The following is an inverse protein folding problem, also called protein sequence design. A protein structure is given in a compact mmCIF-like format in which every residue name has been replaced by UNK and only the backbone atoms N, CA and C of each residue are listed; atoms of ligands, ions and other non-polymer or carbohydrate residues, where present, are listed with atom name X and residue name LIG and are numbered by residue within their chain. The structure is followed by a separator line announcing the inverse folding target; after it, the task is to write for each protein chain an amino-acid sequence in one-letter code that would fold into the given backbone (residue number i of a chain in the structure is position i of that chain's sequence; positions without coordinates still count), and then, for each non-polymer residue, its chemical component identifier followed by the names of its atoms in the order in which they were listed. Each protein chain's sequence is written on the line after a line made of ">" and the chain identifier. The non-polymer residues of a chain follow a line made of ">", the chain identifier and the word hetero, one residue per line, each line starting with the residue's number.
data_IF_383090295588
#
_entry.id   IF_383090295588
#
_cell.length_a   1.000
_cell.length_b   1.000
_cell.length_c   1.000
_cell.angle_alpha   90.00
_cell.angle_beta   90.00
_cell.angle_gamma   90.00
#
_symmetry.space_group_name_H-M   'P 1'
#
loop_
_entity.id
_entity.type
_entity.pdbx_description
1 polymer ?
#
# COMPACT_ATOMS: atom_id res chain seq x y z
N UNK A 1 17.26 -14.30 -36.81
CA UNK A 1 17.75 -13.09 -37.15
C UNK A 1 17.24 -12.40 -35.83
N UNK A 2 17.17 -12.71 -34.46
CA UNK A 2 16.11 -12.07 -33.26
C UNK A 2 16.38 -10.42 -33.61
N UNK A 3 15.96 -9.53 -33.90
CA UNK A 3 15.83 -8.06 -33.68
C UNK A 3 15.71 -7.73 -32.09
N UNK A 4 16.91 -7.13 -31.36
CA UNK A 4 17.15 -6.78 -30.05
C UNK A 4 16.96 -5.84 -30.38
N UNK A 5 15.77 -5.02 -30.28
CA UNK A 5 14.95 -3.83 -29.62
C UNK A 5 15.65 -3.43 -28.08
N UNK A 6 16.79 -3.11 -28.32
CA UNK A 6 17.23 -2.13 -27.18
C UNK A 6 16.07 -0.81 -26.79
N UNK A 7 15.09 -1.01 -26.33
CA UNK A 7 14.48 0.07 -26.38
C UNK A 7 15.36 1.09 -25.97
N UNK A 8 14.95 2.65 -26.30
CA UNK A 8 15.96 3.48 -26.02
C UNK A 8 15.65 4.12 -24.39
N UNK A 9 16.23 4.42 -24.01
CA UNK A 9 16.81 4.99 -22.19
C UNK A 9 15.14 5.70 -22.14
N UNK A 10 15.08 6.55 -22.33
CA UNK A 10 13.20 6.93 -22.01
C UNK A 10 12.41 5.88 -22.22
N UNK A 11 12.38 5.44 -23.37
CA UNK A 11 10.89 4.18 -23.30
C UNK A 11 11.02 3.29 -22.04
N UNK A 12 12.35 3.06 -21.57
CA UNK A 12 12.26 1.80 -20.59
C UNK A 12 12.11 2.70 -19.44
N UNK A 13 12.84 4.25 -18.96
CA UNK A 13 12.12 4.89 -17.54
C UNK A 13 10.84 5.00 -17.55
N UNK A 14 9.78 5.11 -19.11
CA UNK A 14 8.40 5.26 -19.08
C UNK A 14 7.58 4.27 -18.30
N UNK A 15 8.29 3.00 -19.12
CA UNK A 15 7.94 1.73 -19.14
C UNK A 15 7.86 1.19 -17.60
N UNK A 16 9.04 1.45 -16.98
CA UNK A 16 9.29 1.16 -15.45
C UNK A 16 8.36 1.95 -14.46
N UNK A 17 7.90 3.62 -14.48
CA UNK A 17 7.41 4.21 -14.36
C UNK A 17 5.74 3.64 -13.97
N UNK A 18 5.35 3.30 -15.43
CA UNK A 18 3.78 2.92 -15.56
C UNK A 18 3.61 1.32 -15.12
N UNK A 19 5.09 0.59 -15.17
CA UNK A 19 4.72 -0.58 -14.05
C UNK A 19 4.32 -0.60 -12.50
N UNK A 20 5.28 0.53 -12.28
CA UNK A 20 5.23 0.66 -10.45
C UNK A 20 4.06 1.49 -10.50
N UNK A 21 3.07 2.34 -11.35
CA UNK A 21 2.08 2.49 -10.46
C UNK A 21 0.65 1.85 -11.08
N UNK A 22 1.05 0.66 -12.18
CA UNK A 22 -0.03 -0.40 -12.32
C UNK A 22 0.37 -1.48 -10.95
N UNK A 23 1.20 -1.58 -10.21
CA UNK A 23 1.55 -2.34 -9.40
C UNK A 23 0.74 -1.82 -7.77
N UNK A 24 1.36 -0.46 -7.61
CA UNK A 24 0.44 0.27 -6.38
C UNK A 24 -0.97 0.36 -6.93
N UNK A 25 -1.79 0.43 -7.87
CA UNK A 25 -3.14 0.20 -8.03
C UNK A 25 -3.54 -1.28 -7.91
N UNK A 26 -2.75 -2.05 -8.31
CA UNK A 26 -3.27 -3.52 -7.99
C UNK A 26 -3.16 -4.18 -6.32
N UNK A 27 -1.63 -3.37 -5.41
CA UNK A 27 -2.21 -3.63 -4.53
C UNK A 27 -3.63 -2.62 -3.38
N UNK A 28 -3.33 -1.54 -3.96
CA UNK A 28 -5.04 -0.56 -3.79
C UNK A 28 -6.23 -1.34 -4.00
N UNK A 29 -6.37 -2.39 -4.94
CA UNK A 29 -7.77 -3.05 -5.06
C UNK A 29 -7.80 -4.30 -4.55
N UNK A 30 -6.41 -5.04 -4.61
CA UNK A 30 -6.61 -6.15 -3.67
C UNK A 30 -6.78 -5.51 -2.25
N UNK A 31 -6.12 -4.66 -1.37
CA UNK A 31 -6.39 -4.23 0.11
C UNK A 31 -7.98 -4.02 0.23
N UNK A 32 -8.90 -3.33 -0.71
CA UNK A 32 -10.04 -3.07 -1.06
C UNK A 32 -10.68 -4.34 -1.15
N UNK A 33 -10.41 -5.53 -1.93
CA UNK A 33 -11.51 -6.50 -1.89
C UNK A 33 -10.94 -7.25 -0.47
N UNK A 34 -10.38 -7.11 0.16
CA UNK A 34 -9.31 -7.71 1.75
C UNK A 34 -10.55 -7.04 2.33
N UNK A 35 -10.61 -5.87 2.53
CA UNK A 35 -11.68 -5.07 3.38
C UNK A 35 -13.27 -5.41 3.21
N UNK A 36 -13.74 -5.84 2.13
CA UNK A 36 -15.28 -6.29 1.35
C UNK A 36 -15.37 -7.58 2.64
N UNK A 37 -14.29 -8.36 1.70
CA UNK A 37 -14.21 -9.81 2.65
C UNK A 37 -14.20 -10.08 4.29
N UNK A 38 -13.83 -8.96 4.66
CA UNK A 38 -13.05 -8.78 6.12
C UNK A 38 -14.79 -8.55 7.09
N UNK A 39 -15.21 -7.54 6.28
CA UNK A 39 -16.21 -6.96 6.62
C UNK A 39 -17.28 -8.03 6.43
N UNK A 40 -17.64 -8.64 5.53
CA UNK A 40 -18.61 -10.18 5.34
C UNK A 40 -18.28 -11.36 5.80
N UNK A 41 -17.23 -11.83 6.20
CA UNK A 41 -16.32 -12.83 6.69
C UNK A 41 -16.25 -13.01 8.50
N UNK A 42 -16.60 -11.84 8.73
CA UNK A 42 -16.41 -12.06 10.20
C UNK A 42 -15.31 -12.75 11.07
N UNK A 43 -14.04 -12.85 10.43
CA UNK A 43 -12.91 -14.01 11.15
C UNK A 43 -13.20 -14.40 12.23
N UNK A 44 -13.61 -15.25 12.55
CA UNK A 44 -13.52 -15.79 13.88
C UNK A 44 -12.55 -16.76 14.81
N UNK A 45 -12.28 -17.83 13.52
CA UNK A 45 -11.10 -18.43 13.64
C UNK A 45 -9.64 -18.14 13.80
N UNK A 46 -8.82 -18.80 14.71
CA UNK A 46 -7.67 -18.58 14.66
C UNK A 46 -6.70 -18.22 13.66
N UNK A 47 -6.93 -19.40 12.80
CA UNK A 47 -5.97 -19.48 11.35
C UNK A 47 -6.23 -17.95 10.46
N UNK A 48 -7.52 -17.10 10.54
CA UNK A 48 -8.34 -16.27 9.61
C UNK A 48 -7.09 -15.04 10.22
N UNK A 49 -7.22 -14.84 11.96
CA UNK A 49 -6.03 -14.31 12.63
C UNK A 49 -4.96 -14.28 11.96
N UNK A 50 -4.44 -15.17 11.73
CA UNK A 50 -2.93 -15.36 11.38
C UNK A 50 -2.62 -14.88 10.00
N UNK A 51 -3.96 -15.02 9.16
CA UNK A 51 -3.42 -15.05 7.77
C UNK A 51 -3.83 -13.50 7.59
N UNK A 52 -4.35 -13.11 8.45
CA UNK A 52 -4.84 -11.18 8.66
C UNK A 52 -3.40 -10.65 8.75
N UNK A 53 -2.50 -11.13 9.96
CA UNK A 53 -0.94 -10.51 10.18
C UNK A 53 -0.27 -10.59 8.94
N UNK A 54 -0.41 -11.72 8.39
CA UNK A 54 1.05 -12.02 6.79
C UNK A 54 0.35 -10.94 6.20
N UNK A 55 -1.04 -11.27 5.89
CA UNK A 55 -2.08 -10.27 4.86
C UNK A 55 -1.09 -8.19 4.97
N UNK A 56 -1.60 -8.04 6.20
CA UNK A 56 -0.94 -7.00 6.90
C UNK A 56 0.57 -6.42 6.61
N UNK A 57 1.19 -7.83 6.72
CA UNK A 57 2.95 -7.77 7.22
C UNK A 57 3.42 -7.86 5.62
N UNK A 58 2.75 -8.15 4.44
CA UNK A 58 3.10 -8.40 3.22
C UNK A 58 2.60 -6.51 2.90
N UNK A 59 1.32 -5.91 2.79
CA UNK A 59 1.38 -4.81 2.43
C UNK A 59 2.27 -3.83 3.20
N UNK A 60 2.32 -4.15 4.14
CA UNK A 60 3.17 -3.13 5.11
C UNK A 60 4.96 -2.94 4.38
N UNK A 61 5.47 -4.09 4.09
CA UNK A 61 6.69 -4.44 3.18
C UNK A 61 6.26 -4.03 2.10
N UNK A 62 5.37 -4.46 1.38
CA UNK A 62 5.40 -3.47 -0.24
C UNK A 62 5.40 -1.95 -0.61
N UNK A 63 4.42 -1.44 0.86
CA UNK A 63 4.61 0.15 0.84
C UNK A 63 5.88 0.44 1.54
N UNK A 64 6.57 -0.54 1.66
CA UNK A 64 7.92 0.03 2.69
C UNK A 64 9.12 0.08 1.10
N UNK A 65 8.52 -0.80 0.44
CA UNK A 65 9.92 -1.86 -0.17
C UNK A 65 9.38 -0.54 -2.42
N UNK A 66 8.25 0.04 -1.76
CA UNK A 66 7.14 0.48 -3.17
C UNK A 66 7.12 -0.10 -4.10
N UNK A 67 6.77 -1.59 -3.83
CA UNK A 67 7.12 -3.00 -4.80
C UNK A 67 8.28 -3.38 -5.46
N UNK A 68 9.66 -2.64 -5.31
CA UNK A 68 10.32 -2.93 -5.30
C UNK A 68 11.20 -4.23 -5.20
N UNK A 69 10.77 -5.25 -4.45
CA UNK A 69 11.20 -6.57 -3.99
C UNK A 69 10.69 -7.49 -5.33
N UNK A 70 9.32 -7.07 -6.41
CA UNK A 70 9.26 -8.15 -7.07
C UNK A 70 9.75 -7.56 -8.66
N UNK A 71 10.61 -6.72 -8.44
CA UNK A 71 11.54 -6.29 -9.85
C UNK A 71 12.78 -6.92 -9.54
N UNK A 72 13.66 -6.68 -11.07
CA UNK A 72 15.25 -7.65 -11.35
C UNK A 72 15.93 -6.00 -10.68
N UNK A 73 17.07 -6.23 -10.06
CA UNK A 73 18.19 -5.42 -9.44
C UNK A 73 18.39 -4.21 -9.97
N UNK A 74 18.58 -4.50 -11.75
CA UNK A 74 18.51 -3.38 -12.31
C UNK A 74 17.44 -2.23 -12.67
N UNK A 75 16.18 -2.79 -12.83
CA UNK A 75 15.29 -1.85 -12.51
C UNK A 75 14.45 -1.24 -11.17
N UNK A 76 15.56 -1.61 -10.14
CA UNK A 76 14.99 -1.19 -8.69
C UNK A 76 15.50 -0.09 -8.80
N UNK A 77 16.72 0.31 -9.09
CA UNK A 77 17.30 1.58 -9.01
C UNK A 77 16.84 2.45 -9.97
N UNK A 78 16.01 2.29 -11.07
CA UNK A 78 15.19 3.27 -12.13
C UNK A 78 14.15 3.33 -11.09
N UNK A 79 13.08 2.61 -10.24
CA UNK A 79 11.47 2.68 -9.81
C UNK A 79 12.26 3.52 -8.30
N UNK A 80 13.38 3.87 -8.13
CA UNK A 80 13.55 4.24 -6.82
C UNK A 80 13.99 5.54 -6.66
N UNK A 81 13.78 6.68 -7.62
CA UNK A 81 14.39 7.61 -8.01
C UNK A 81 13.56 8.49 -6.65
N UNK A 82 14.22 9.68 -6.77
CA UNK A 82 13.99 10.79 -5.98
C UNK A 82 12.76 11.08 -5.11
N UNK A 83 11.73 10.98 -6.56
CA UNK A 83 10.60 11.85 -6.51
C UNK A 83 9.68 10.82 -5.55
N UNK A 84 9.78 9.20 -5.82
CA UNK A 84 8.89 7.99 -5.39
C UNK A 84 9.14 7.92 -4.21
N UNK A 85 10.65 8.14 -3.72
CA UNK A 85 10.99 7.86 -2.42
C UNK A 85 10.25 9.30 -1.46
N UNK A 86 10.46 10.56 -1.78
CA UNK A 86 9.77 11.46 -1.58
C UNK A 86 8.02 10.98 -1.51
N UNK A 87 7.53 10.47 -2.53
CA UNK A 87 6.20 9.93 -2.62
C UNK A 87 5.84 8.66 -1.46
N UNK A 88 6.40 8.07 -1.43
CA UNK A 88 6.26 7.20 -0.40
C UNK A 88 6.58 7.42 1.31
N UNK A 89 7.83 8.33 1.11
CA UNK A 89 7.60 8.85 2.61
C UNK A 89 6.55 9.71 2.89
N UNK A 90 6.07 10.59 2.33
CA UNK A 90 4.80 11.34 2.23
C UNK A 90 3.43 10.64 2.40
N UNK A 91 3.46 9.64 1.51
CA UNK A 91 2.39 8.56 2.07
C UNK A 91 2.41 7.76 3.35
N UNK A 92 3.52 7.47 4.03
CA UNK A 92 3.92 6.84 5.32
C UNK A 92 3.57 7.71 6.11
N UNK A 93 3.48 8.88 6.05
CA UNK A 93 3.64 9.53 6.43
C UNK A 93 2.36 10.60 7.45
N UNK A 94 0.92 10.46 6.12
CA UNK A 94 -0.33 10.47 6.22
C UNK A 94 -0.98 9.06 6.45
N UNK A 95 -0.16 7.50 6.31
CA UNK A 95 -0.89 6.65 7.08
C UNK A 95 -0.56 6.59 8.74
N UNK A 96 0.93 6.94 9.13
CA UNK A 96 0.67 7.18 10.53
C UNK A 96 -0.54 7.96 11.11
N UNK A 97 -0.48 9.43 10.17
CA UNK A 97 -1.92 9.98 11.18
C UNK A 97 -2.84 9.34 11.11
N UNK A 98 -3.42 8.87 10.28
CA UNK A 98 -4.89 7.55 10.20
C UNK A 98 -4.59 6.61 11.06
N UNK A 99 -3.62 5.81 11.25
CA UNK A 99 -3.81 5.31 12.21
C UNK A 99 -3.72 5.17 14.04
N UNK A 100 -2.76 6.67 13.77
CA UNK A 100 -3.20 7.29 15.37
C UNK A 100 -4.65 8.43 15.81
N UNK A 101 -5.06 8.71 14.60
CA UNK A 101 -6.39 9.18 15.08
C UNK A 101 -7.49 8.44 14.98
N UNK A 102 -7.41 6.67 14.03
CA UNK A 102 -8.35 5.81 14.33
C UNK A 102 -8.20 5.00 15.66
N UNK A 103 -6.94 5.09 16.27
CA UNK A 103 -6.38 4.47 17.57
C UNK A 103 -7.45 5.38 18.64
N UNK A 104 -6.94 6.94 18.34
CA UNK A 104 -7.39 8.27 19.31
C UNK A 104 -9.16 7.78 19.45
N UNK A 105 -9.75 7.46 18.40
CA UNK A 105 -11.43 7.52 17.89
C UNK A 105 -11.80 6.30 18.67
N UNK A 106 -11.17 5.24 18.63
CA UNK A 106 -11.56 3.89 19.25
C UNK A 106 -11.60 3.41 20.76
N UNK A 107 -10.09 4.75 21.19
CA UNK A 107 -10.00 4.81 22.77
C UNK A 107 -11.15 5.60 23.39
N UNK A 108 -11.59 6.69 22.36
CA UNK A 108 -12.75 7.40 23.05
C UNK A 108 -14.28 6.55 22.33
N UNK A 109 -13.92 6.25 21.71
CA UNK A 109 -15.43 5.07 21.73
C UNK A 109 -15.57 3.73 23.00
N UNK A 110 -14.73 3.11 23.00
CA UNK A 110 -14.88 2.49 24.05
C UNK A 110 -15.26 2.90 25.51
N UNK A 111 -15.02 4.21 25.97
CA UNK A 111 -16.03 4.77 26.81
C UNK A 111 -17.43 4.63 26.86
N UNK A 112 -18.07 4.85 25.61
CA UNK A 112 -18.98 4.60 25.30
C UNK A 112 -19.91 3.00 25.31
N UNK A 113 -18.79 2.56 24.96
CA UNK A 113 -19.27 0.82 24.70
C UNK A 113 -18.00 0.17 24.24
N UNK A 114 -17.81 -0.93 24.91
CA UNK A 114 -16.29 -2.06 25.05
C UNK A 114 -16.54 -2.77 23.82
N UNK A 115 -15.39 -2.25 22.59
CA UNK A 115 -14.98 -2.38 21.58
C UNK A 115 -13.85 -3.25 21.65
N UNK A 116 -14.02 -4.81 20.57
CA UNK A 116 -13.61 -5.81 20.84
C UNK A 116 -12.01 -5.60 20.07
N UNK A 117 -10.92 -5.75 20.94
CA UNK A 117 -9.40 -5.57 20.47
C UNK A 117 -9.13 -5.83 19.44
N UNK A 118 -10.21 -7.00 18.22
CA UNK A 118 -9.41 -7.90 17.16
C UNK A 118 -9.69 -6.68 16.05
N UNK A 119 -11.56 -6.49 16.82
CA UNK A 119 -11.88 -5.19 15.56
C UNK A 119 -11.27 -4.06 16.17
N UNK A 120 -10.61 -3.67 17.04
CA UNK A 120 -9.61 -2.32 17.08
C UNK A 120 -9.21 -2.33 16.40
N UNK A 121 -7.83 -3.23 16.32
CA UNK A 121 -6.77 -3.39 15.44
C UNK A 121 -6.82 -3.33 14.12
N UNK A 122 -7.89 -3.85 13.96
CA UNK A 122 -8.09 -4.54 12.60
C UNK A 122 -8.83 -2.52 11.69
N UNK A 123 -9.44 -2.29 12.47
CA UNK A 123 -9.75 -0.79 11.87
C UNK A 123 -8.23 0.50 11.90
N UNK A 124 -7.83 0.33 13.27
CA UNK A 124 -6.06 0.96 13.00
C UNK A 124 -5.57 0.86 12.30
N UNK A 125 -4.97 -1.23 12.06
CA UNK A 125 -4.23 -1.22 10.23
C UNK A 125 -4.87 -0.76 9.25
N UNK A 126 -6.12 -0.97 8.88
CA UNK A 126 -6.69 -0.67 7.88
C UNK A 126 -6.96 1.28 7.54
N UNK A 127 -7.33 1.35 8.43
CA UNK A 127 -7.07 3.35 8.37
C UNK A 127 -5.46 3.83 7.95
N UNK A 128 -4.53 3.13 8.78
CA UNK A 128 -3.25 3.58 8.34
C UNK A 128 -2.96 3.14 7.04
N UNK A 129 -2.86 1.73 6.75
CA UNK A 129 -2.31 1.46 5.50
C UNK A 129 -2.94 1.97 4.50
N UNK A 130 -4.55 1.72 4.51
CA UNK A 130 -5.30 2.11 3.39
C UNK A 130 -5.42 3.97 3.07
N UNK A 131 -4.90 4.80 3.88
CA UNK A 131 -4.63 5.90 3.87
C UNK A 131 -3.05 6.07 3.09
N UNK A 132 -2.35 5.49 3.76
CA UNK A 132 -0.52 5.44 2.56
C UNK A 132 -1.26 4.67 1.32
N UNK A 133 -1.28 3.90 1.25
CA UNK A 133 -1.79 3.29 -0.28
C UNK A 133 -2.49 4.33 -1.18
N UNK A 134 -3.73 4.74 -0.46
CA UNK A 134 -4.30 6.06 -1.67
C UNK A 134 -3.44 7.30 -1.97
N UNK A 135 -2.94 7.62 -0.52
CA UNK A 135 -2.19 8.82 -0.60
C UNK A 135 -1.19 8.40 -1.98
N UNK A 136 -0.26 7.16 -2.05
CA UNK A 136 1.09 7.06 -2.49
C UNK A 136 0.35 6.75 -4.15
N UNK A 137 -0.86 6.58 -4.61
CA UNK A 137 -0.78 5.76 -5.54
C UNK A 137 -1.65 7.10 -5.89
N UNK A 138 -2.49 8.38 -5.46
CA UNK A 138 -2.53 9.66 -5.81
C UNK A 138 -0.98 10.43 -6.26
N UNK A 139 -0.29 10.48 -5.45
CA UNK A 139 0.76 10.92 -5.75
C UNK A 139 1.12 10.73 -6.89
N UNK A 140 1.81 9.26 -7.08
CA UNK A 140 2.53 8.42 -8.62
C UNK A 140 1.82 8.73 -9.59
N UNK A 141 0.10 8.78 -10.03
CA UNK A 141 -0.87 9.10 -10.59
C UNK A 141 -0.65 10.77 -11.32
N UNK A 142 -0.57 11.46 -10.47
CA UNK A 142 -0.62 12.79 -10.36
C UNK A 142 0.41 13.50 -11.19
N UNK A 143 2.01 12.55 -10.50
CA UNK A 143 3.13 13.01 -11.59
C UNK A 143 3.33 12.43 -12.55
N UNK A 144 2.58 11.10 -13.39
CA UNK A 144 2.21 11.02 -14.29
C UNK A 144 1.44 11.59 -15.27
N UNK A 145 0.14 12.46 -14.96
CA UNK A 145 -0.32 13.32 -15.75
C UNK A 145 -0.07 15.03 -15.80
N UNK A 146 1.18 15.04 -14.63
CA UNK A 146 1.42 16.46 -14.68
C UNK A 146 2.76 17.03 -15.59
N UNK A 147 3.70 15.50 -15.98
CA UNK A 147 4.90 15.45 -16.69
C UNK A 147 4.57 15.99 -18.06
#
# INVERSE_FOLDING_TARGET
>A
MASGTTLDPAERVDSCSRQRTVLLWLELAAFAIWQVLFVFAHPTDWSQRVMTLIWVAVMLLFIGTGGGLMMRRDLRRVMNDELAVAHRHEAQRWGFWAAMLAGAGLYGLDVFRPVSLPIALHVVLSAGLGLALIRYVWLETRAERGG
#
